data_IF_196412680666
#
_entry.id   IF_196412680666
#
_cell.length_a   1.000
_cell.length_b   1.000
_cell.length_c   1.000
_cell.angle_alpha   90.00
_cell.angle_beta   90.00
_cell.angle_gamma   90.00
#
_symmetry.space_group_name_H-M   'P 1'
#
loop_
_entity.id
_entity.type
_entity.pdbx_description
1 polymer ?
#
# COMPACT_ATOMS: atom_id res chain seq x y z
N UNK A 1 -17.04 -22.40 -64.14
CA UNK A 1 -16.01 -21.58 -63.29
C UNK A 1 -14.53 -22.77 -63.62
N UNK A 2 -13.47 -21.61 -64.03
CA UNK A 2 -12.36 -21.90 -64.10
C UNK A 2 -11.57 -22.59 -63.13
N UNK A 3 -11.07 -23.97 -63.17
CA UNK A 3 -10.86 -24.64 -61.86
C UNK A 3 -9.52 -23.63 -61.17
N UNK A 4 -8.69 -22.78 -61.86
CA UNK A 4 -7.79 -21.80 -61.27
C UNK A 4 -8.10 -20.54 -60.65
N UNK A 5 -9.57 -19.76 -61.35
CA UNK A 5 -10.10 -18.79 -60.61
C UNK A 5 -10.45 -19.58 -59.72
N UNK A 6 -11.11 -20.42 -59.46
CA UNK A 6 -11.98 -20.75 -57.73
C UNK A 6 -10.68 -21.23 -56.95
N UNK A 7 -9.71 -21.79 -57.21
CA UNK A 7 -8.20 -21.28 -56.27
C UNK A 7 -7.62 -20.20 -55.92
N UNK A 8 -7.83 -19.66 -56.45
CA UNK A 8 -6.81 -17.93 -56.88
C UNK A 8 -8.00 -17.11 -55.48
N UNK A 9 -9.68 -17.32 -55.46
CA UNK A 9 -10.50 -17.21 -54.85
C UNK A 9 -10.76 -17.53 -53.42
N UNK A 10 -10.00 -18.97 -53.41
CA UNK A 10 -10.22 -19.52 -52.08
C UNK A 10 -8.69 -19.04 -51.16
N UNK A 11 -7.43 -19.05 -51.70
CA UNK A 11 -6.20 -18.12 -51.67
C UNK A 11 -6.28 -16.82 -51.40
N UNK A 12 -7.35 -16.12 -51.92
CA UNK A 12 -7.15 -14.75 -51.69
C UNK A 12 -7.98 -14.59 -50.09
N UNK A 13 -9.70 -15.37 -50.26
CA UNK A 13 -10.21 -15.63 -48.98
C UNK A 13 -9.05 -15.95 -47.87
N UNK A 14 -8.60 -17.00 -47.73
CA UNK A 14 -7.70 -17.47 -47.06
C UNK A 14 -6.54 -16.47 -46.44
N UNK A 15 -5.71 -15.79 -47.48
CA UNK A 15 -4.52 -14.42 -47.10
C UNK A 15 -5.37 -13.45 -46.10
N UNK A 16 -6.64 -13.20 -46.75
CA UNK A 16 -7.47 -11.87 -46.27
C UNK A 16 -7.93 -12.23 -44.66
N UNK A 17 -8.04 -13.84 -44.54
CA UNK A 17 -8.40 -14.33 -43.43
C UNK A 17 -7.11 -14.02 -42.20
N UNK A 18 -6.07 -14.43 -43.14
CA UNK A 18 -4.45 -14.48 -42.23
C UNK A 18 -4.37 -13.19 -42.24
N UNK A 19 -4.56 -12.03 -42.73
CA UNK A 19 -4.60 -10.47 -42.31
C UNK A 19 -5.56 -9.86 -41.23
N UNK A 20 -6.62 -10.84 -40.64
CA UNK A 20 -7.71 -10.70 -39.59
C UNK A 20 -7.39 -10.60 -38.56
N UNK A 21 -6.27 -11.91 -38.77
CA UNK A 21 -5.75 -12.12 -36.68
C UNK A 21 -4.64 -11.73 -36.45
N UNK A 22 -4.11 -10.61 -37.51
CA UNK A 22 -2.88 -10.02 -36.91
C UNK A 22 -2.52 -8.02 -37.16
N UNK A 23 -3.54 -7.78 -37.07
CA UNK A 23 -3.22 -6.32 -37.32
C UNK A 23 -3.42 -5.67 -35.88
N UNK A 24 -2.63 -5.51 -35.40
CA UNK A 24 -2.32 -5.02 -33.61
C UNK A 24 -1.99 -3.19 -34.28
N UNK A 25 -2.66 -2.15 -34.51
CA UNK A 25 -2.26 -1.08 -34.59
C UNK A 25 -0.87 -0.83 -34.24
N UNK A 26 0.04 0.63 -34.64
CA UNK A 26 1.22 0.93 -34.11
C UNK A 26 1.06 1.66 -32.65
N UNK A 27 0.30 2.42 -33.00
CA UNK A 27 -0.26 3.39 -31.53
C UNK A 27 -0.28 1.95 -30.42
N UNK A 28 -1.29 0.49 -30.36
CA UNK A 28 -1.98 0.10 -29.47
C UNK A 28 -0.34 -0.71 -29.06
N UNK A 29 -0.03 -0.60 -28.00
CA UNK A 29 1.13 -1.58 -27.12
C UNK A 29 0.76 -2.99 -27.31
N UNK A 30 2.24 -3.68 -27.44
CA UNK A 30 2.21 -5.23 -27.82
C UNK A 30 1.84 -5.79 -26.02
N UNK A 31 1.00 -6.75 -26.08
CA UNK A 31 0.83 -7.73 -25.16
C UNK A 31 1.44 -7.53 -23.84
N UNK A 32 3.16 -7.87 -24.25
CA UNK A 32 4.22 -7.91 -23.05
C UNK A 32 4.42 -6.26 -22.16
N UNK A 33 3.85 -5.48 -23.26
CA UNK A 33 4.62 -4.06 -22.44
C UNK A 33 3.02 -3.80 -21.69
N UNK A 34 2.16 -3.64 -22.49
CA UNK A 34 0.29 -3.77 -21.98
C UNK A 34 0.55 -4.60 -20.31
N UNK A 35 0.73 -5.83 -20.40
CA UNK A 35 1.10 -6.25 -18.70
C UNK A 35 1.55 -5.72 -18.33
N UNK A 36 3.17 -5.54 -18.77
CA UNK A 36 3.74 -4.41 -17.84
C UNK A 36 3.53 -3.23 -16.90
N UNK A 37 2.40 -2.74 -18.11
CA UNK A 37 2.47 -1.26 -17.75
C UNK A 37 1.07 -1.41 -16.86
N UNK A 38 0.14 -2.23 -16.85
CA UNK A 38 -0.66 -2.87 -15.96
C UNK A 38 -0.66 -3.13 -15.09
N UNK A 39 0.21 -3.98 -14.37
CA UNK A 39 0.60 -4.05 -13.51
C UNK A 39 1.46 -2.88 -12.92
N UNK A 40 2.22 -2.63 -13.22
CA UNK A 40 2.48 -0.75 -12.61
C UNK A 40 1.54 0.05 -12.17
N UNK A 41 0.28 0.67 -12.82
CA UNK A 41 -0.68 1.36 -12.88
C UNK A 41 -1.13 0.62 -11.62
N UNK A 42 -1.95 -0.64 -11.49
CA UNK A 42 -2.45 -1.18 -10.55
C UNK A 42 -1.74 -1.21 -8.63
N UNK A 43 -0.55 -0.73 -8.81
CA UNK A 43 0.11 -0.75 -7.67
C UNK A 43 -0.02 1.11 -7.46
N UNK A 44 0.39 1.18 -8.57
CA UNK A 44 -0.23 2.83 -8.14
C UNK A 44 -1.13 3.05 -8.05
N UNK A 45 -2.95 2.63 -8.41
CA UNK A 45 -3.75 2.88 -8.11
C UNK A 45 -3.91 2.53 -6.43
N UNK A 46 -3.54 1.66 -6.19
CA UNK A 46 -3.31 0.43 -4.85
C UNK A 46 -2.57 1.30 -3.91
N UNK A 47 -1.86 2.19 -4.27
CA UNK A 47 -0.43 3.03 -3.35
C UNK A 47 -1.71 4.31 -3.07
N UNK A 48 -2.16 4.94 -3.84
CA UNK A 48 -3.18 6.42 -3.85
C UNK A 48 -4.56 6.31 -3.17
N UNK A 49 -4.92 4.46 -3.02
CA UNK A 49 -6.08 3.81 -2.29
C UNK A 49 -6.02 4.05 -0.82
N UNK A 50 -4.35 3.47 -0.86
CA UNK A 50 -4.13 3.17 0.74
C UNK A 50 -3.02 4.36 1.44
N UNK A 51 -2.75 5.22 0.20
CA UNK A 51 -2.11 6.88 1.06
C UNK A 51 -2.81 7.94 0.88
N UNK A 52 -4.44 8.18 1.40
CA UNK A 52 -5.18 9.25 0.49
C UNK A 52 -4.66 10.45 1.05
N UNK A 53 -4.13 10.63 2.66
CA UNK A 53 -3.25 11.45 2.95
C UNK A 53 -2.30 12.12 2.22
N UNK A 54 -1.74 11.24 1.79
CA UNK A 54 -0.32 11.68 0.31
C UNK A 54 -0.92 12.05 -0.56
N UNK A 55 -1.89 11.35 -1.09
CA UNK A 55 -2.92 11.58 -2.27
C UNK A 55 -3.83 12.06 -2.05
N UNK A 56 -4.03 13.43 -1.69
CA UNK A 56 -5.80 13.78 -1.24
C UNK A 56 -6.18 14.61 -2.30
N UNK A 57 -4.93 15.19 -3.48
CA UNK A 57 -5.56 16.33 -4.60
C UNK A 57 -5.60 15.70 -5.54
N UNK A 58 -6.73 16.22 -6.89
CA UNK A 58 -5.91 15.17 -8.12
C UNK A 58 -4.67 15.46 -9.00
N UNK A 59 -4.08 16.36 -8.24
CA UNK A 59 -3.04 16.45 -9.00
C UNK A 59 -1.76 15.64 -8.64
N UNK A 60 -1.56 15.57 -7.19
CA UNK A 60 -0.52 14.68 -6.99
C UNK A 60 -0.79 12.96 -7.48
N UNK A 61 -2.59 12.27 -7.47
CA UNK A 61 -2.62 11.33 -7.98
C UNK A 61 -2.22 11.71 -9.67
N UNK A 62 -2.52 12.60 -10.35
CA UNK A 62 -2.04 12.35 -11.65
C UNK A 62 -0.56 12.32 -11.57
N UNK A 63 0.03 12.99 -10.79
CA UNK A 63 1.75 13.44 -11.34
C UNK A 63 2.22 11.58 -11.03
N UNK A 64 1.55 10.69 -9.87
CA UNK A 64 1.98 9.61 -9.78
C UNK A 64 1.67 8.42 -10.84
N UNK A 65 0.63 8.90 -11.63
CA UNK A 65 0.00 7.79 -12.66
C UNK A 65 1.56 8.06 -14.25
N UNK A 66 1.57 9.30 -14.17
CA UNK A 66 2.30 10.06 -15.39
C UNK A 66 3.40 9.20 -14.95
N UNK A 67 4.28 8.98 -13.77
CA UNK A 67 5.78 8.57 -13.57
C UNK A 67 5.49 7.76 -14.04
N UNK A 68 4.59 6.72 -14.19
CA UNK A 68 4.10 5.13 -14.51
C UNK A 68 4.25 5.38 -16.17
N UNK A 69 3.56 6.33 -16.38
CA UNK A 69 3.96 6.18 -18.11
C UNK A 69 4.90 6.31 -18.40
N UNK A 70 5.80 7.47 -17.73
CA UNK A 70 7.34 8.07 -18.22
C UNK A 70 8.06 6.66 -18.24
N UNK A 71 8.16 6.21 -17.09
CA UNK A 71 8.21 4.93 -16.76
C UNK A 71 8.43 3.68 -17.99
N UNK A 72 7.54 3.45 -18.39
CA UNK A 72 7.13 2.67 -19.56
C UNK A 72 7.22 3.34 -20.90
N UNK A 73 7.56 4.40 -21.09
CA UNK A 73 8.02 5.17 -21.91
C UNK A 73 6.62 5.14 -23.10
N UNK A 74 5.53 5.21 -22.55
CA UNK A 74 4.32 5.66 -23.08
C UNK A 74 3.30 6.69 -22.80
N UNK A 75 2.43 7.09 -23.15
CA UNK A 75 0.95 8.14 -22.87
C UNK A 75 0.09 7.78 -22.59
N UNK A 76 -0.82 8.80 -21.68
CA UNK A 76 -2.07 8.07 -21.02
C UNK A 76 -2.49 7.85 -22.27
N UNK A 77 -3.01 8.66 -23.67
CA UNK A 77 -3.46 8.34 -24.61
C UNK A 77 -2.99 6.96 -25.47
N UNK A 78 -1.87 6.58 -25.32
CA UNK A 78 -1.33 5.68 -26.01
C UNK A 78 -1.83 4.60 -24.88
N UNK A 79 -2.12 4.59 -23.68
CA UNK A 79 -2.31 3.31 -23.11
C UNK A 79 -4.17 3.26 -23.10
N UNK A 80 -4.83 4.44 -23.61
CA UNK A 80 -6.40 4.24 -23.22
C UNK A 80 -6.82 4.09 -24.77
N UNK A 81 -5.96 4.32 -25.82
CA UNK A 81 -5.87 3.51 -26.97
C UNK A 81 -5.85 2.15 -26.74
N UNK A 82 -4.78 1.90 -26.16
CA UNK A 82 -4.42 0.02 -26.20
C UNK A 82 -5.31 -0.60 -25.37
N UNK A 83 -5.64 -0.19 -24.32
CA UNK A 83 -6.64 -0.97 -23.24
C UNK A 83 -8.08 -1.11 -23.79
N UNK A 84 -9.04 0.43 -24.85
CA UNK A 84 -10.08 -0.13 -25.73
C UNK A 84 -9.77 -1.25 -26.48
N UNK A 85 -8.55 -1.06 -27.17
CA UNK A 85 -8.36 -1.79 -28.22
C UNK A 85 -8.11 -3.90 -27.82
N UNK A 86 -7.97 -3.84 -27.10
CA UNK A 86 -7.88 -5.33 -25.96
C UNK A 86 -9.06 -5.00 -25.28
N UNK A 87 -9.87 -4.65 -25.10
CA UNK A 87 -11.12 -4.58 -24.74
C UNK A 87 -11.97 -5.68 -25.28
N UNK A 88 -12.11 -4.74 -26.87
CA UNK A 88 -12.30 -5.37 -27.74
C UNK A 88 -12.34 -6.97 -28.38
N UNK A 89 -10.96 -7.30 -27.85
CA UNK A 89 -9.98 -8.92 -27.84
C UNK A 89 -10.22 -9.33 -26.71
N UNK A 90 -11.68 -9.49 -25.89
CA UNK A 90 -12.09 -10.24 -24.65
C UNK A 90 -10.98 -11.03 -24.28
N UNK A 91 -10.86 -12.24 -24.56
CA UNK A 91 -9.66 -13.21 -24.72
C UNK A 91 -8.72 -13.01 -24.21
N UNK A 92 -8.10 -12.29 -24.95
CA UNK A 92 -6.35 -11.37 -25.19
C UNK A 92 -6.03 -10.43 -23.33
N UNK A 93 -7.50 -9.91 -23.13
CA UNK A 93 -7.65 -9.40 -22.19
C UNK A 93 -7.68 -9.45 -20.77
N UNK A 94 -8.84 -10.89 -20.57
CA UNK A 94 -8.41 -11.36 -19.60
C UNK A 94 -7.19 -12.30 -18.98
N UNK A 95 -6.36 -12.75 -20.32
CA UNK A 95 -5.29 -13.86 -20.77
C UNK A 95 -4.23 -12.72 -19.40
N UNK A 96 -4.39 -11.10 -20.19
CA UNK A 96 -3.39 -10.11 -19.63
C UNK A 96 -3.61 -10.45 -18.09
N UNK A 97 -5.10 -9.58 -17.77
CA UNK A 97 -5.73 -9.43 -16.25
C UNK A 97 -5.18 -10.79 -15.31
N UNK A 98 -5.25 -11.69 -15.63
CA UNK A 98 -5.19 -12.92 -14.87
C UNK A 98 -3.60 -13.04 -15.21
N UNK A 99 -2.41 -13.47 -16.06
CA UNK A 99 -0.80 -12.73 -15.51
C UNK A 99 -0.26 -11.65 -15.19
N UNK A 100 -1.53 -10.72 -14.89
CA UNK A 100 -1.08 -9.17 -14.33
C UNK A 100 -1.46 -9.74 -12.57
N UNK A 101 -2.60 -10.86 -12.21
CA UNK A 101 -3.26 -11.32 -11.09
C UNK A 101 -1.85 -11.99 -10.51
N UNK A 102 -2.13 -12.62 -11.02
CA UNK A 102 -0.58 -14.26 -10.43
C UNK A 102 0.40 -13.38 -10.00
N UNK A 103 0.97 -12.54 -10.87
CA UNK A 103 2.14 -11.47 -10.80
C UNK A 103 2.28 -10.91 -9.31
N UNK A 104 1.35 -10.15 -9.26
CA UNK A 104 0.48 -9.91 -8.01
C UNK A 104 0.81 -10.85 -7.03
N UNK A 105 0.02 -11.82 -6.72
CA UNK A 105 -0.06 -12.40 -5.47
C UNK A 105 1.36 -13.16 -5.63
N UNK A 106 1.80 -13.50 -6.55
CA UNK A 106 3.11 -14.00 -6.52
C UNK A 106 4.50 -13.32 -5.45
N UNK A 107 3.94 -11.40 -5.71
CA UNK A 107 4.84 -10.52 -5.24
C UNK A 107 4.61 -10.11 -3.57
N UNK A 108 3.40 -10.46 -3.50
CA UNK A 108 2.31 -10.61 -2.13
C UNK A 108 2.91 -11.63 -1.23
N UNK A 109 2.87 -12.86 -1.25
CA UNK A 109 3.27 -14.18 -1.31
C UNK A 109 4.56 -13.84 -0.98
N UNK A 110 5.19 -13.12 -1.94
CA UNK A 110 6.94 -13.58 -1.36
C UNK A 110 7.36 -12.32 -0.24
N UNK A 111 6.61 -11.13 -0.42
CA UNK A 111 6.40 -10.54 0.90
C UNK A 111 6.22 -11.09 2.00
N UNK A 112 4.93 -11.39 2.14
CA UNK A 112 4.86 -12.22 3.05
C UNK A 112 5.32 -13.05 3.81
N UNK A 113 6.19 -14.10 3.29
CA UNK A 113 7.53 -15.13 3.21
C UNK A 113 8.68 -14.41 3.96
N UNK A 114 8.83 -13.09 3.49
CA UNK A 114 9.99 -12.74 4.02
C UNK A 114 9.74 -11.95 5.42
N UNK A 115 8.15 -11.63 5.81
CA UNK A 115 8.23 -10.89 6.56
C UNK A 115 7.62 -12.09 7.85
N UNK A 116 7.14 -13.24 7.58
CA UNK A 116 6.70 -14.41 8.48
C UNK A 116 8.39 -14.88 8.66
N UNK A 117 9.16 -15.08 8.19
CA UNK A 117 10.69 -15.34 8.36
C UNK A 117 11.11 -14.70 9.52
N UNK A 118 11.61 -13.36 9.12
CA UNK A 118 11.74 -12.34 9.99
C UNK A 118 10.44 -12.59 11.65
N UNK A 119 9.45 -12.49 11.48
CA UNK A 119 8.30 -12.81 12.41
C UNK A 119 9.21 -14.29 13.61
N UNK A 120 9.37 -14.97 12.80
CA UNK A 120 10.16 -16.80 12.93
C UNK A 120 11.26 -16.46 14.08
N UNK A 121 12.17 -15.58 12.96
CA UNK A 121 13.86 -15.68 13.79
C UNK A 121 13.59 -14.68 15.56
N UNK A 122 12.48 -13.65 15.36
CA UNK A 122 12.62 -12.94 16.33
C UNK A 122 11.30 -14.02 17.58
N UNK A 123 10.81 -14.70 17.64
CA UNK A 123 9.77 -15.82 18.14
C UNK A 123 11.20 -16.13 18.91
N UNK A 124 12.17 -16.55 18.27
CA UNK A 124 13.33 -17.14 19.19
C UNK A 124 14.15 -16.61 20.25
N UNK A 125 14.47 -15.31 20.08
CA UNK A 125 15.43 -14.23 20.41
C UNK A 125 13.91 -13.59 21.51
N UNK A 126 12.85 -13.77 22.46
CA UNK A 126 11.84 -13.42 22.48
C UNK A 126 11.20 -13.77 24.02
N UNK A 127 11.45 -15.30 24.12
CA UNK A 127 10.45 -16.15 24.72
C UNK A 127 10.67 -16.17 26.03
N UNK A 128 11.47 -15.17 26.84
CA UNK A 128 11.61 -15.35 27.92
C UNK A 128 10.29 -14.01 29.15
N UNK A 129 10.43 -14.68 29.52
CA UNK A 129 8.72 -14.05 30.76
C UNK A 129 7.73 -13.82 30.25
N UNK A 130 7.50 -13.19 28.94
CA UNK A 130 5.54 -12.23 29.29
C UNK A 130 5.27 -13.08 28.27
N UNK A 131 3.80 -13.25 27.98
CA UNK A 131 2.45 -13.72 27.48
C UNK A 131 2.75 -13.05 26.18
N UNK A 132 2.32 -13.79 24.96
CA UNK A 132 2.65 -13.45 23.29
C UNK A 132 1.31 -12.08 23.16
N UNK A 133 0.55 -11.57 24.03
CA UNK A 133 -0.45 -10.41 23.95
C UNK A 133 0.59 -9.71 24.94
N UNK A 134 1.31 -9.55 25.55
CA UNK A 134 1.73 -8.39 26.33
C UNK A 134 2.60 -7.31 25.39
N UNK A 135 1.66 -6.08 25.41
CA UNK A 135 2.84 -4.80 25.20
C UNK A 135 3.57 -4.28 26.14
N UNK A 136 4.68 -3.91 25.87
CA UNK A 136 5.59 -2.76 27.09
C UNK A 136 5.11 -2.05 26.96
N UNK A 137 4.91 -0.94 28.46
CA UNK A 137 4.49 0.40 27.89
C UNK A 137 5.76 1.17 27.85
N UNK A 138 6.93 0.74 28.28
CA UNK A 138 8.39 1.26 28.00
C UNK A 138 9.36 0.11 27.53
N UNK A 139 10.39 0.69 26.66
CA UNK A 139 10.86 -0.54 25.87
C UNK A 139 12.67 -0.02 25.79
N UNK A 140 13.37 0.13 25.97
CA UNK A 140 15.18 0.39 26.16
C UNK A 140 15.71 -0.70 25.29
N UNK A 141 16.60 -0.27 24.00
CA UNK A 141 17.51 -0.86 23.81
C UNK A 141 19.02 -0.52 24.55
N UNK A 142 19.31 -1.56 25.37
CA UNK A 142 19.87 -1.39 26.50
C UNK A 142 21.04 -2.75 26.62
N UNK A 143 22.19 -3.15 27.32
CA UNK A 143 22.65 -3.83 27.58
C UNK A 143 22.16 -5.47 28.31
N UNK A 144 20.58 -4.97 28.51
CA UNK A 144 20.29 -6.15 28.94
C UNK A 144 19.05 -6.46 28.08
N UNK A 145 18.73 -5.10 26.89
CA UNK A 145 18.17 -5.88 25.89
C UNK A 145 18.58 -5.70 24.39
N UNK A 146 19.74 -6.02 24.79
CA UNK A 146 21.38 -5.83 23.39
C UNK A 146 20.43 -6.41 21.58
N UNK A 147 20.34 -5.89 21.52
CA UNK A 147 19.45 -5.99 19.74
C UNK A 147 18.25 -6.70 19.66
N UNK A 148 17.88 -7.16 20.58
CA UNK A 148 16.47 -8.24 20.72
C UNK A 148 15.53 -7.05 20.82
N UNK A 149 14.35 -6.63 20.16
CA UNK A 149 13.16 -5.76 20.26
C UNK A 149 12.46 -6.07 21.34
N UNK A 150 11.06 -5.73 21.10
CA UNK A 150 10.15 -6.74 21.50
C UNK A 150 8.72 -6.87 20.45
N UNK A 151 8.01 -8.57 20.55
CA UNK A 151 7.03 -8.29 19.82
C UNK A 151 5.67 -9.03 20.35
N UNK A 152 4.66 -8.52 19.84
CA UNK A 152 3.22 -9.24 20.55
C UNK A 152 2.07 -9.50 19.43
N UNK A 153 1.37 -10.29 19.76
CA UNK A 153 0.22 -10.89 19.12
C UNK A 153 -0.81 -11.22 19.92
N UNK A 154 -1.89 -10.69 19.49
CA UNK A 154 -3.32 -10.46 19.55
C UNK A 154 -3.90 -11.49 19.19
N UNK A 155 -4.32 -13.02 19.15
CA UNK A 155 -5.80 -13.48 18.80
C UNK A 155 -6.77 -12.50 18.98
N UNK A 156 -8.10 -13.14 18.55
CA UNK A 156 -9.25 -12.75 18.46
C UNK A 156 -10.26 -12.27 20.03
N UNK A 157 -9.44 -12.78 20.87
CA UNK A 157 -9.87 -13.01 22.13
C UNK A 157 -9.28 -11.94 23.04
N UNK A 158 -7.81 -11.81 22.72
CA UNK A 158 -6.76 -10.40 23.42
C UNK A 158 -7.44 -9.15 21.94
N UNK A 159 -8.12 -9.45 20.91
CA UNK A 159 -8.38 -7.79 20.28
C UNK A 159 -9.44 -7.36 21.04
N UNK A 160 -10.67 -8.51 21.23
CA UNK A 160 -11.94 -8.23 22.08
C UNK A 160 -11.61 -7.30 23.08
N UNK A 161 -10.74 -7.89 24.18
CA UNK A 161 -10.22 -7.49 25.24
C UNK A 161 -9.76 -5.83 25.10
N UNK A 162 -8.84 -6.10 24.84
CA UNK A 162 -7.60 -4.44 24.45
C UNK A 162 -7.96 -3.63 23.38
N UNK A 163 -8.63 -4.01 22.27
CA UNK A 163 -8.89 -2.92 21.33
C UNK A 163 -10.84 -2.56 21.72
N UNK A 164 -11.00 -1.33 21.52
CA UNK A 164 -12.59 -1.28 21.73
C UNK A 164 -12.95 -0.43 20.49
N UNK A 165 -11.90 0.67 19.93
CA UNK A 165 -12.59 1.17 18.60
C UNK A 165 -12.47 0.39 17.31
N UNK A 166 -13.33 0.84 16.37
CA UNK A 166 -13.07 0.81 14.73
C UNK A 166 -11.82 0.96 14.21
N UNK A 167 -11.14 1.96 14.36
CA UNK A 167 -10.32 2.56 13.99
C UNK A 167 -9.20 2.58 15.14
N UNK A 168 -8.06 2.03 14.95
CA UNK A 168 -7.44 1.48 16.40
C UNK A 168 -5.71 2.14 16.17
N UNK A 169 -4.87 2.75 16.73
CA UNK A 169 -3.31 2.60 17.02
C UNK A 169 -2.66 2.09 17.45
N UNK A 170 -1.53 1.69 17.10
CA UNK A 170 -0.25 1.31 18.04
C UNK A 170 0.91 2.32 17.76
N UNK A 171 0.83 3.02 19.01
CA UNK A 171 1.61 4.36 19.03
C UNK A 171 2.83 4.07 20.07
N UNK A 172 3.66 4.89 20.13
CA UNK A 172 4.82 5.47 21.02
C UNK A 172 5.85 6.28 20.86
N UNK A 173 6.61 7.28 21.98
CA UNK A 173 7.67 8.13 21.49
C UNK A 173 9.12 7.57 21.33
N UNK A 174 9.38 7.75 20.78
CA UNK A 174 11.03 7.30 20.36
C UNK A 174 12.05 8.44 20.60
N UNK A 175 13.11 8.49 21.62
CA UNK A 175 13.91 9.34 22.26
C UNK A 175 15.33 8.50 22.13
N UNK A 176 16.54 9.19 21.73
CA UNK A 176 17.98 9.18 21.74
C UNK A 176 18.38 7.88 20.74
N UNK A 177 17.54 8.32 19.22
CA UNK A 177 18.36 8.13 18.06
C UNK A 177 19.47 8.94 17.61
N UNK A 178 20.84 9.37 17.52
CA UNK A 178 21.37 10.04 17.20
C UNK A 178 21.37 10.74 15.92
N UNK A 179 21.61 12.10 15.86
CA UNK A 179 21.10 13.05 14.85
C UNK A 179 22.16 12.37 13.44
N UNK A 180 21.49 12.34 12.79
CA UNK A 180 22.20 12.18 11.26
C UNK A 180 23.08 10.57 10.98
N UNK A 181 22.54 9.70 11.53
CA UNK A 181 22.69 8.49 11.89
C UNK A 181 21.24 7.58 11.08
N UNK A 182 21.34 6.77 10.72
CA UNK A 182 20.45 5.89 9.87
C UNK A 182 20.15 4.41 10.66
N UNK A 183 19.93 4.23 11.48
CA UNK A 183 19.78 3.02 12.66
C UNK A 183 18.94 2.04 12.05
N UNK A 184 19.29 1.21 11.89
CA UNK A 184 18.18 0.03 10.84
C UNK A 184 17.47 -0.71 12.54
N UNK A 185 16.22 0.43 12.84
CA UNK A 185 15.21 0.40 13.82
C UNK A 185 14.15 0.46 12.85
N UNK A 186 13.32 -0.90 12.88
CA UNK A 186 12.16 -0.57 12.17
C UNK A 186 10.73 -1.14 13.65
N UNK A 187 9.48 -0.67 12.87
CA UNK A 187 8.47 -1.21 13.64
C UNK A 187 7.40 -2.03 12.30
N UNK A 188 7.03 -2.83 13.32
CA UNK A 188 5.81 -2.76 11.87
C UNK A 188 4.69 -3.96 12.41
N UNK A 189 3.10 -3.46 12.09
CA UNK A 189 2.05 -3.88 12.72
C UNK A 189 1.34 -4.57 11.40
N UNK A 190 1.07 -5.82 11.71
CA UNK A 190 0.36 -7.02 10.68
C UNK A 190 -1.06 -7.19 10.93
N UNK A 191 -1.57 -7.20 10.24
CA UNK A 191 -3.27 -6.93 10.67
C UNK A 191 -4.14 -7.75 9.65
N UNK A 192 -3.94 -9.40 10.56
CA UNK A 192 -4.45 -10.37 9.60
C UNK A 192 -6.04 -10.52 9.74
N UNK A 193 -7.04 -10.63 8.60
CA UNK A 193 -8.32 -11.07 8.45
C UNK A 193 -8.63 -12.42 7.89
N UNK A 194 -9.76 -12.44 7.53
CA UNK A 194 -9.94 -13.43 7.17
C UNK A 194 -9.30 -14.20 5.34
N UNK A 195 -9.42 -12.75 4.92
CA UNK A 195 -8.96 -12.81 3.05
C UNK A 195 -8.14 -12.09 2.64
N UNK A 196 -7.63 -11.35 3.96
CA UNK A 196 -6.56 -9.82 3.61
C UNK A 196 -5.17 -9.98 4.70
N UNK A 197 -4.60 -9.92 4.55
CA UNK A 197 -3.41 -9.35 5.64
C UNK A 197 -2.65 -7.94 4.84
N UNK A 198 -3.20 -6.85 5.98
CA UNK A 198 -2.63 -5.66 5.78
C UNK A 198 -1.01 -5.40 6.76
N UNK A 199 0.19 -4.84 6.05
CA UNK A 199 1.32 -4.96 6.56
C UNK A 199 1.34 -2.97 6.35
N UNK A 200 1.57 -2.56 8.39
CA UNK A 200 1.90 -1.50 7.97
C UNK A 200 3.49 -1.24 8.60
N UNK A 201 4.28 -0.39 8.37
CA UNK A 201 5.70 -0.47 9.12
C UNK A 201 6.54 0.71 8.38
N UNK A 202 7.32 1.10 9.64
CA UNK A 202 8.44 2.33 9.66
C UNK A 202 9.62 2.12 10.13
N UNK A 203 10.56 2.92 9.47
CA UNK A 203 11.66 2.77 10.10
C UNK A 203 11.65 4.27 10.54
N UNK A 204 12.46 4.05 11.87
CA UNK A 204 12.42 4.97 12.86
C UNK A 204 13.89 5.32 12.68
N UNK A 205 14.15 6.52 12.09
CA UNK A 205 15.36 7.88 12.12
C UNK A 205 15.58 8.68 12.49
N UNK A 206 14.57 9.46 13.60
CA UNK A 206 14.35 10.06 14.46
C UNK A 206 13.22 10.65 15.44
N UNK A 207 13.65 10.95 16.73
CA UNK A 207 12.96 11.33 17.90
C UNK A 207 11.62 12.09 17.48
N UNK A 208 10.44 11.45 17.90
CA UNK A 208 9.77 11.85 17.46
C UNK A 208 8.30 10.92 17.92
N UNK A 209 7.19 11.33 17.55
CA UNK A 209 5.86 10.45 17.88
C UNK A 209 5.48 9.62 16.73
N UNK A 210 5.06 8.20 17.28
CA UNK A 210 5.01 7.52 16.15
C UNK A 210 3.60 7.16 16.07
N UNK A 211 2.91 7.05 15.01
CA UNK A 211 1.40 5.88 15.08
C UNK A 211 1.15 5.30 13.86
N UNK A 212 1.12 4.11 14.14
CA UNK A 212 0.60 2.80 13.31
C UNK A 212 -1.37 3.04 13.69
N UNK A 213 -2.02 3.44 12.12
CA UNK A 213 -2.95 2.91 12.13
C UNK A 213 -3.28 1.24 11.84
N UNK A 214 -4.53 1.13 12.53
CA UNK A 214 -5.04 -0.22 12.37
C UNK A 214 -6.78 0.41 12.12
N UNK A 215 -7.62 -1.08 11.53
CA UNK A 215 -8.81 -1.09 11.57
C UNK A 215 -9.49 -2.23 12.37
N UNK A 216 -10.59 -2.40 12.45
CA UNK A 216 -11.24 -4.04 13.01
C UNK A 216 -12.00 -4.26 11.45
N UNK A 217 -12.33 -3.52 11.11
CA UNK A 217 -13.66 -3.90 9.76
C UNK A 217 -12.55 -3.22 8.79
N UNK A 218 -12.81 -4.05 7.93
CA UNK A 218 -12.32 -3.54 6.55
C UNK A 218 -13.85 -4.10 5.63
N UNK A 219 -14.08 -3.80 4.02
CA UNK A 219 -14.89 -4.46 3.46
C UNK A 219 -15.15 -5.88 3.57
N UNK A 220 -16.27 -5.94 3.81
CA UNK A 220 -16.84 -7.60 4.13
C UNK A 220 -15.89 -8.34 5.06
N UNK A 221 -14.61 -7.88 5.68
CA UNK A 221 -13.97 -8.30 6.77
C UNK A 221 -13.70 -8.18 7.62
N UNK A 222 -13.01 -8.71 9.16
CA UNK A 222 -13.26 -8.28 10.12
C UNK A 222 -11.99 -8.86 11.11
N UNK A 223 -11.03 -8.23 11.89
CA UNK A 223 -9.94 -8.66 12.07
C UNK A 223 -9.98 -9.98 12.82
N UNK A 224 -9.05 -10.76 12.57
CA UNK A 224 -8.79 -11.73 13.62
C UNK A 224 -7.47 -11.84 14.22
N UNK A 225 -6.56 -10.78 13.64
CA UNK A 225 -5.01 -11.29 14.55
C UNK A 225 -4.52 -9.72 14.26
N UNK A 226 -3.92 -9.69 15.39
CA UNK A 226 -2.83 -8.25 15.12
C UNK A 226 -1.46 -8.95 15.81
N UNK A 227 -0.29 -8.82 14.84
CA UNK A 227 0.86 -8.70 15.39
C UNK A 227 1.65 -7.80 15.21
N UNK A 228 2.52 -7.52 15.83
CA UNK A 228 3.43 -6.66 15.77
C UNK A 228 4.97 -6.71 16.27
N UNK A 229 6.04 -5.09 15.52
CA UNK A 229 7.34 -5.94 16.66
C UNK A 229 7.77 -4.55 16.92
N UNK A 230 8.57 -3.99 17.08
CA UNK A 230 9.55 -3.12 17.23
C UNK A 230 11.25 -3.86 17.23
N UNK A 231 11.95 -3.58 15.98
CA UNK A 231 13.36 -4.40 15.80
C UNK A 231 14.50 -3.22 15.94
N UNK A 232 15.79 -3.30 16.53
CA UNK A 232 16.67 -2.49 16.13
C UNK A 232 17.76 -4.14 15.51
N UNK A 233 18.18 -3.62 14.53
CA UNK A 233 19.31 -4.57 13.72
C UNK A 233 20.59 -3.42 14.11
N UNK A 234 21.41 -4.03 15.11
CA UNK A 234 22.97 -3.29 15.45
C UNK A 234 23.99 -4.15 15.71
N UNK A 235 24.94 -4.88 15.06
CA UNK A 235 25.86 -5.34 14.77
C UNK A 235 26.80 -5.07 15.48
N UNK A 236 27.51 -4.24 16.10
CA UNK A 236 28.36 -3.48 16.51
C UNK A 236 27.90 -2.75 18.16
N UNK A 237 26.73 -2.45 18.36
CA UNK A 237 26.24 -2.06 19.28
C UNK A 237 26.43 -0.90 19.86
N UNK A 238 26.28 -0.03 18.67
CA UNK A 238 26.33 1.65 18.62
C UNK A 238 25.27 2.47 19.16
N UNK A 239 24.21 1.95 18.76
CA UNK A 239 22.88 1.93 19.48
C UNK A 239 21.73 1.96 20.66
N UNK A 240 22.90 1.80 21.65
CA UNK A 240 22.69 1.51 23.36
C UNK A 240 21.64 2.43 23.93
N UNK A 241 21.28 3.05 23.56
CA UNK A 241 20.49 4.43 24.03
C UNK A 241 19.11 5.21 23.97
N UNK A 242 18.63 4.04 22.91
CA UNK A 242 17.26 4.33 22.19
C UNK A 242 16.32 3.84 22.70
N UNK A 243 15.57 4.40 23.00
CA UNK A 243 13.90 4.31 24.23
C UNK A 243 13.10 4.50 23.54
N UNK A 244 12.16 3.64 24.42
CA UNK A 244 10.54 3.73 23.34
C UNK A 244 9.91 3.66 24.41
N UNK A 245 8.72 5.13 24.75
CA UNK A 245 8.19 5.36 25.52
C UNK A 245 6.81 5.43 25.57
N UNK A 246 5.93 5.48 26.35
CA UNK A 246 4.55 5.88 25.99
C UNK A 246 3.52 4.84 25.08
N UNK A 247 4.46 3.34 25.00
CA UNK A 247 3.68 2.34 23.73
C UNK A 247 2.53 2.62 24.31
N UNK A 248 1.48 2.02 23.29
CA UNK A 248 0.29 1.64 23.58
C UNK A 248 -0.42 0.99 22.34
N UNK A 249 -1.61 0.46 22.64
CA UNK A 249 -2.68 -0.23 21.29
C UNK A 249 -3.88 0.34 21.52
N UNK A 250 -4.39 0.44 20.62
CA UNK A 250 -6.01 1.17 20.74
C UNK A 250 -6.29 2.56 21.08
N UNK A 251 -6.12 3.29 21.89
CA UNK A 251 -6.18 4.39 22.22
C UNK A 251 -5.11 5.21 22.35
N UNK A 252 -4.75 6.06 21.30
CA UNK A 252 -3.81 7.07 21.26
C UNK A 252 -4.03 8.19 22.46
N UNK A 253 -3.12 7.98 23.42
CA UNK A 253 -2.71 8.79 24.75
C UNK A 253 -2.86 9.85 23.96
N UNK A 254 -3.95 10.87 24.85
CA UNK A 254 -3.67 12.23 24.11
C UNK A 254 -2.40 12.88 24.22
N UNK A 255 -1.27 12.75 24.35
CA UNK A 255 0.09 12.94 24.06
C UNK A 255 0.52 12.97 22.95
N UNK A 256 0.09 11.98 22.05
CA UNK A 256 0.16 11.44 20.41
C UNK A 256 -0.46 12.64 19.15
N UNK A 257 -1.49 12.87 20.27
CA UNK A 257 -2.93 14.13 19.11
C UNK A 257 -1.98 15.19 19.27
N UNK A 258 -0.95 15.65 19.34
CA UNK A 258 0.04 17.09 19.30
C UNK A 258 0.58 17.01 18.48
N UNK A 259 0.31 15.84 17.24
CA UNK A 259 0.77 17.27 15.88
C UNK A 259 -0.44 17.87 15.13
N UNK A 260 -0.16 19.05 15.26
CA UNK A 260 -1.45 20.09 14.24
C UNK A 260 -0.90 19.66 13.13
N UNK A 261 -1.75 18.88 12.58
CA UNK A 261 -2.09 19.23 10.80
C UNK A 261 -3.13 20.28 10.94
N UNK A 262 -3.26 20.94 10.94
CA UNK A 262 -3.96 22.38 10.41
C UNK A 262 -5.79 22.00 11.11
N UNK A 263 -5.71 23.01 12.06
CA UNK A 263 -7.38 23.33 12.69
C UNK A 263 -7.27 24.77 12.33
N UNK A 264 -7.96 24.98 11.12
CA UNK A 264 -8.54 26.24 10.28
C UNK A 264 -8.48 26.93 12.08
N UNK A 265 -7.89 28.45 11.35
CA UNK A 265 -7.87 29.46 12.51
C UNK A 265 -9.02 30.09 12.12
N UNK A 266 -9.64 30.60 13.27
CA UNK A 266 -11.12 31.44 13.06
C UNK A 266 -11.15 32.76 12.51
N UNK A 267 -9.84 33.18 11.61
CA UNK A 267 -9.67 33.84 10.54
C UNK A 267 -10.32 33.45 9.10
N UNK A 268 -9.51 31.66 9.23
CA UNK A 268 -9.94 31.49 8.01
C UNK A 268 -11.71 30.41 7.58
N UNK A 269 -11.87 30.62 8.74
CA UNK A 269 -13.62 30.13 8.67
C UNK A 269 -14.38 31.54 8.40
N UNK A 270 -13.77 33.06 8.70
CA UNK A 270 -14.64 33.62 8.14
C UNK A 270 -14.62 34.17 6.46
N UNK A 271 -13.57 33.80 6.16
CA UNK A 271 -13.78 33.42 4.63
C UNK A 271 -14.47 32.64 3.73
N UNK A 272 -14.48 31.99 4.25
CA UNK A 272 -15.67 30.69 3.40
C UNK A 272 -17.48 31.46 3.27
N UNK A 273 -18.14 31.67 4.04
CA UNK A 273 -19.15 32.66 4.48
C UNK A 273 -19.24 33.70 3.43
N UNK A 274 -18.42 34.74 2.68
CA UNK A 274 -18.57 35.32 1.78
C UNK A 274 -18.52 35.05 0.41
N UNK A 275 -18.72 34.27 0.27
CA UNK A 275 -18.72 33.58 -1.58
C UNK A 275 -20.31 33.73 -1.92
N UNK A 276 -20.59 34.91 -2.76
CA UNK A 276 -21.98 34.80 -3.50
C UNK A 276 -23.02 33.84 -4.15
N UNK A 277 -24.23 33.49 -3.88
CA UNK A 277 -24.94 32.50 -4.18
C UNK A 277 -24.57 33.10 -5.70
N UNK A 278 -24.83 31.97 -6.58
CA UNK A 278 -24.77 31.73 -8.39
C UNK A 278 -25.99 32.50 -8.45
N UNK A 279 -26.30 33.49 -9.20
CA UNK A 279 -27.65 34.06 -10.32
C UNK A 279 -27.83 33.13 -11.20
N UNK A 280 -29.29 32.63 -11.21
CA UNK A 280 -29.92 31.62 -12.30
C UNK A 280 -29.82 32.83 -13.70
N UNK A 281 -29.31 32.69 -14.89
CA UNK A 281 -29.24 32.76 -15.65
C UNK A 281 -30.08 32.23 -16.91
N UNK A 282 -31.43 33.21 -16.87
CA UNK A 282 -32.53 32.16 -18.21
C UNK A 282 -32.18 33.40 -19.29
N UNK A 283 -31.93 32.26 -20.07
CA UNK A 283 -31.85 32.74 -21.80
C UNK A 283 -32.89 32.08 -22.72
N UNK A 284 -33.61 32.77 -23.45
CA UNK A 284 -34.74 33.21 -24.47
C UNK A 284 -34.07 32.91 -25.57
N UNK A 285 -34.58 32.67 -26.56
CA UNK A 285 -34.96 32.51 -27.81
C UNK A 285 -33.15 31.55 -28.11
#
# INVERSE_FOLDING_TARGET
>A
MNRKVVAYLLTSVLLGILFSFCNRPKEVLNRKDMEKLMYDVYIAEAMIENDYQNFDTPGKKEALISEVFRKHKTTQAQWDTSLSWYSDKIDIYLKMNDSVKARLQRRQKESEQIMNRQFQQEQSLAARSYSSSYIPNNYSFDELNPKNGFRFQLDTTEITKKITNADFGFGFDVVGVPANSNPNLRVMLMLEYKDTVIYRSERITENRSYLLHGQKYILNDTIRGITGFVRLQDTIGIYRNIRFKNIFLDNPNDSVRKTPGNALTPKERALIDERPRPQAVTTHI
#
